data_IF_246232717774
#
_entry.id   IF_246232717774
#
_cell.length_a   1.000
_cell.length_b   1.000
_cell.length_c   1.000
_cell.angle_alpha   90.00
_cell.angle_beta   90.00
_cell.angle_gamma   90.00
#
_symmetry.space_group_name_H-M   'P 1'
#
loop_
_entity.id
_entity.type
_entity.pdbx_description
1 polymer ?
#
# COMPACT_ATOMS: atom_id res chain seq x y z
N UNK A 1 4.41 19.44 4.81
CA UNK A 1 3.99 18.81 6.44
C UNK A 1 4.78 17.54 6.56
N UNK A 2 5.63 18.17 7.47
CA UNK A 2 6.80 16.51 7.85
C UNK A 2 5.59 15.99 8.29
N UNK A 3 6.06 13.90 7.33
CA UNK A 3 5.46 12.59 7.69
C UNK A 3 5.90 12.05 8.71
N UNK A 4 7.30 12.55 9.12
CA UNK A 4 7.59 12.02 10.00
C UNK A 4 7.16 12.25 11.68
N UNK A 5 6.60 13.09 11.77
CA UNK A 5 5.98 13.49 12.99
C UNK A 5 4.51 13.03 13.19
N UNK A 6 3.95 12.38 12.32
CA UNK A 6 2.55 11.48 12.13
C UNK A 6 2.63 10.45 12.84
N UNK A 7 1.52 10.24 13.78
CA UNK A 7 2.00 9.05 14.72
C UNK A 7 0.35 7.98 14.33
N UNK A 8 -0.26 8.49 13.73
CA UNK A 8 -1.82 7.90 13.55
C UNK A 8 -1.60 7.66 11.64
N UNK A 9 -2.20 6.36 11.44
CA UNK A 9 -2.23 6.05 10.37
C UNK A 9 -3.70 5.61 9.87
N UNK A 10 -4.76 6.48 9.11
CA UNK A 10 -6.12 6.27 8.61
C UNK A 10 -6.28 5.40 7.76
N UNK A 11 -7.12 4.34 7.69
CA UNK A 11 -7.64 3.22 6.97
C UNK A 11 -9.36 3.31 6.82
N UNK A 12 -9.87 4.48 5.78
CA UNK A 12 -10.86 4.42 4.81
C UNK A 12 -11.62 3.44 4.28
N UNK A 13 -13.04 2.66 5.10
CA UNK A 13 -13.17 1.41 4.53
C UNK A 13 -14.83 1.24 4.63
N UNK A 14 -15.54 0.13 4.14
CA UNK A 14 -16.53 -0.12 4.59
C UNK A 14 -16.95 -0.87 6.20
N UNK A 15 -18.67 -1.13 6.37
CA UNK A 15 -18.62 -2.31 7.79
C UNK A 15 -17.90 -3.60 7.79
N UNK A 16 -18.25 -4.10 6.05
CA UNK A 16 -18.07 -5.44 6.06
C UNK A 16 -16.30 -5.61 6.26
N UNK A 17 -15.58 -4.59 6.06
CA UNK A 17 -14.03 -4.70 5.92
C UNK A 17 -13.50 -4.64 7.37
N UNK A 18 -14.56 -3.85 8.17
CA UNK A 18 -13.88 -3.26 9.34
C UNK A 18 -14.69 -4.42 10.12
N UNK A 19 -15.55 -5.45 10.29
CA UNK A 19 -15.89 -6.92 10.58
C UNK A 19 -14.36 -8.02 10.53
N UNK A 20 -14.39 -7.72 9.59
CA UNK A 20 -12.64 -8.85 8.79
C UNK A 20 -11.82 -8.41 10.13
N UNK A 21 -11.87 -6.34 9.42
CA UNK A 21 -10.16 -6.25 10.81
C UNK A 21 -10.26 -6.09 12.31
N UNK A 22 -11.71 -5.65 12.87
CA UNK A 22 -11.44 -5.94 14.43
C UNK A 22 -11.86 -7.27 14.76
N UNK A 23 -13.28 -7.74 14.38
CA UNK A 23 -13.67 -9.09 14.96
C UNK A 23 -12.87 -10.40 14.89
N UNK A 24 -11.86 -10.34 13.42
CA UNK A 24 -11.25 -11.78 12.99
C UNK A 24 -9.66 -11.58 13.11
N UNK A 25 -9.89 -10.12 13.66
CA UNK A 25 -8.27 -9.37 13.82
C UNK A 25 -7.70 -9.79 11.98
N UNK A 26 -8.46 -9.39 11.17
CA UNK A 26 -7.17 -9.67 9.43
C UNK A 26 -6.99 -8.60 8.85
N UNK A 27 -6.25 -7.73 8.84
CA UNK A 27 -5.76 -6.87 7.63
C UNK A 27 -5.52 -7.35 6.31
N UNK A 28 -6.49 -7.32 5.20
CA UNK A 28 -6.62 -7.57 4.02
C UNK A 28 -5.50 -6.60 3.02
N UNK A 29 -4.30 -7.58 2.78
CA UNK A 29 -3.69 -6.83 1.92
C UNK A 29 -3.77 -7.54 0.29
N UNK A 30 -4.23 -6.53 -0.35
CA UNK A 30 -4.79 -6.86 -2.05
C UNK A 30 -3.60 -6.67 -2.93
N UNK A 31 -4.06 -7.28 -4.02
CA UNK A 31 -2.94 -7.06 -5.51
C UNK A 31 -2.87 -5.59 -5.85
N UNK A 32 -1.78 -4.97 -5.69
CA UNK A 32 -1.83 -3.71 -6.28
C UNK A 32 -1.95 -3.57 -7.50
N UNK A 33 -1.57 -4.96 -8.41
CA UNK A 33 -1.39 -4.78 -9.63
C UNK A 33 -2.54 -5.28 -10.39
N UNK A 34 -4.18 -5.58 -9.14
CA UNK A 34 -5.52 -5.74 -10.09
C UNK A 34 -6.37 -4.35 -9.05
N UNK A 35 -5.23 -3.29 -8.83
CA UNK A 35 -5.89 -2.36 -8.17
C UNK A 35 -5.75 -0.73 -9.27
N UNK A 36 -6.19 0.27 -8.94
CA UNK A 36 -6.30 1.31 -9.70
C UNK A 36 -4.51 1.53 -10.13
N UNK A 37 -3.47 1.49 -9.16
CA UNK A 37 -2.17 1.97 -9.04
C UNK A 37 -1.46 0.82 -10.10
N UNK A 38 -2.09 -0.02 -10.75
CA UNK A 38 -1.63 -0.68 -12.09
C UNK A 38 -0.53 -0.03 -13.01
N UNK A 39 -1.32 1.25 -13.49
CA UNK A 39 -1.13 1.84 -14.38
C UNK A 39 0.77 2.94 -13.92
N UNK A 40 0.22 3.05 -12.64
CA UNK A 40 1.19 3.65 -11.91
C UNK A 40 2.27 2.90 -11.81
N UNK A 41 2.34 1.62 -11.59
CA UNK A 41 3.76 0.48 -11.41
C UNK A 41 4.45 0.44 -12.53
N UNK A 42 3.56 0.22 -14.04
CA UNK A 42 4.12 0.34 -15.22
C UNK A 42 4.40 1.85 -15.68
N UNK A 43 4.10 3.07 -15.19
CA UNK A 43 4.53 3.93 -15.68
C UNK A 43 6.35 4.25 -14.55
N UNK A 44 6.16 3.94 -13.43
CA UNK A 44 7.49 4.02 -13.08
C UNK A 44 8.64 3.27 -13.88
N UNK A 45 8.24 2.07 -14.37
CA UNK A 45 9.15 0.67 -15.05
C UNK A 45 9.54 1.42 -16.36
N UNK A 46 8.80 2.29 -16.89
CA UNK A 46 8.75 2.97 -18.40
C UNK A 46 9.89 4.04 -17.91
N UNK A 47 9.09 4.87 -16.74
CA UNK A 47 10.18 6.77 -16.52
C UNK A 47 12.25 5.62 -16.12
N UNK A 48 11.67 4.91 -15.54
CA UNK A 48 13.23 4.00 -14.71
C UNK A 48 13.95 4.09 -16.17
N UNK A 49 13.79 3.22 -17.14
CA UNK A 49 13.95 2.82 -18.65
C UNK A 49 14.51 3.99 -19.55
N UNK A 50 13.74 5.18 -19.59
CA UNK A 50 13.65 6.35 -19.79
C UNK A 50 14.64 6.98 -19.32
N UNK A 51 15.11 7.16 -18.12
CA UNK A 51 16.21 7.65 -17.29
C UNK A 51 17.28 7.27 -17.41
N UNK A 52 17.66 5.79 -17.47
CA UNK A 52 18.72 5.09 -17.57
C UNK A 52 18.87 5.34 -18.69
N UNK A 53 18.38 5.32 -20.09
CA UNK A 53 18.65 4.98 -21.67
C UNK A 53 18.75 6.81 -21.71
N UNK A 54 18.46 7.57 -21.14
CA UNK A 54 18.64 9.27 -21.75
C UNK A 54 19.92 9.76 -20.91
N UNK A 55 20.62 8.80 -19.70
CA UNK A 55 21.83 8.68 -18.87
C UNK A 55 23.16 8.40 -19.45
N UNK A 56 22.86 6.82 -20.43
CA UNK A 56 23.81 6.48 -21.42
C UNK A 56 24.12 7.04 -22.24
N UNK A 57 23.10 7.52 -23.05
CA UNK A 57 23.28 8.73 -24.30
C UNK A 57 24.26 10.16 -23.94
N UNK A 58 23.71 10.40 -23.10
CA UNK A 58 24.63 11.52 -22.23
C UNK A 58 26.11 11.44 -22.23
N UNK A 59 26.78 9.87 -21.25
CA UNK A 59 27.38 9.13 -21.24
C UNK A 59 28.36 8.69 -22.84
N UNK A 60 27.43 8.60 -23.84
CA UNK A 60 27.98 8.48 -25.21
C UNK A 60 28.07 7.02 -24.83
N UNK A 61 27.47 5.92 -24.85
CA UNK A 61 27.04 4.35 -24.47
C UNK A 61 25.74 4.49 -25.45
N UNK A 62 26.09 4.58 -26.55
CA UNK A 62 24.71 4.56 -27.66
C UNK A 62 24.34 2.84 -27.95
N UNK A 63 25.74 1.70 -27.52
CA UNK A 63 25.79 0.76 -27.93
C UNK A 63 24.67 0.17 -26.92
N UNK A 64 24.71 0.05 -25.71
CA UNK A 64 24.26 -0.57 -24.58
C UNK A 64 22.48 -0.04 -24.47
N UNK A 65 21.91 0.87 -25.03
CA UNK A 65 20.77 1.60 -25.07
C UNK A 65 19.68 0.80 -25.78
N UNK A 66 19.84 -0.39 -26.75
CA UNK A 66 18.89 -1.60 -26.92
C UNK A 66 18.56 -2.07 -25.99
N UNK A 67 19.88 -3.03 -25.39
CA UNK A 67 20.02 -4.10 -24.83
C UNK A 67 18.99 -3.40 -23.43
N UNK A 68 19.11 -2.01 -22.79
CA UNK A 68 18.19 -1.89 -22.06
C UNK A 68 16.82 -1.65 -21.77
N UNK A 69 16.49 -0.96 -23.10
CA UNK A 69 15.12 -1.37 -23.40
C UNK A 69 14.47 -2.65 -23.71
N UNK A 70 15.21 -3.58 -24.44
CA UNK A 70 14.79 -4.74 -24.63
C UNK A 70 14.65 -5.85 -23.07
N UNK A 71 15.24 -5.26 -21.86
CA UNK A 71 15.22 -5.74 -21.09
C UNK A 71 14.36 -5.19 -20.39
N UNK A 72 13.91 -3.93 -20.48
CA UNK A 72 12.97 -3.39 -19.41
C UNK A 72 11.63 -4.41 -20.17
N UNK A 73 11.44 -3.79 -21.71
CA UNK A 73 10.32 -4.61 -22.06
C UNK A 73 9.87 -6.00 -21.78
N UNK A 74 10.70 -7.22 -21.84
CA UNK A 74 11.00 -8.27 -21.41
C UNK A 74 10.50 -8.63 -20.13
N UNK A 75 11.11 -7.56 -18.87
CA UNK A 75 10.46 -7.58 -17.94
C UNK A 75 9.13 -6.84 -17.85
N UNK A 76 8.39 -6.23 -18.51
CA UNK A 76 7.46 -5.48 -18.59
C UNK A 76 6.55 -6.80 -18.52
N UNK A 77 6.65 -7.98 -19.53
CA UNK A 77 5.57 -9.00 -19.39
C UNK A 77 5.31 -10.00 -18.83
N UNK A 78 6.00 -9.63 -17.54
CA UNK A 78 5.94 -10.65 -16.38
C UNK A 78 4.80 -10.32 -15.75
N UNK A 79 4.18 -11.09 -15.07
CA UNK A 79 3.24 -10.65 -13.72
C UNK A 79 4.24 -10.77 -13.02
N UNK A 80 4.01 -9.51 -12.11
CA UNK A 80 3.97 -9.47 -10.53
C UNK A 80 2.77 -9.30 -9.67
N UNK A 81 3.27 -9.94 -8.39
CA UNK A 81 1.92 -10.10 -7.57
C UNK A 81 2.67 -9.20 -6.25
N UNK A 82 2.55 -7.77 -6.39
CA UNK A 82 2.58 -7.24 -5.00
C UNK A 82 1.54 -6.97 -4.16
N UNK A 83 1.16 -6.84 -2.53
CA UNK A 83 0.39 -7.22 -1.83
C UNK A 83 0.19 -5.82 -1.14
N UNK A 84 -0.77 -4.87 -1.09
CA UNK A 84 -0.31 -3.98 0.03
C UNK A 84 -2.06 -3.79 0.50
N UNK A 85 -2.03 -3.40 2.01
CA UNK A 85 -2.86 -2.42 2.67
C UNK A 85 -2.78 -1.43 2.78
N UNK A 86 -3.86 -0.13 2.19
CA UNK A 86 -3.35 1.79 2.01
C UNK A 86 -4.00 1.90 3.36
N UNK A 87 -2.88 3.15 3.69
CA UNK A 87 -3.43 4.12 4.83
C UNK A 87 -3.19 5.93 4.17
N UNK A 88 -4.17 6.38 4.60
CA UNK A 88 -3.89 8.50 4.74
C UNK A 88 -3.19 8.52 6.18
N UNK A 89 -2.55 9.55 5.58
CA UNK A 89 -2.43 10.89 7.07
C UNK A 89 -3.48 11.60 7.14
N UNK A 90 -4.36 11.70 6.59
CA UNK A 90 -5.32 13.02 6.80
C UNK A 90 -6.31 11.89 7.74
N UNK A 91 -6.88 12.60 8.83
CA UNK A 91 -7.74 12.16 9.85
C UNK A 91 -8.97 12.92 8.95
N UNK A 92 -10.19 12.30 8.84
CA UNK A 92 -11.34 12.66 8.53
C UNK A 92 -11.68 13.82 7.45
N UNK A 93 -11.10 12.75 6.46
CA UNK A 93 -10.94 13.90 4.63
C UNK A 93 -11.85 13.30 4.27
N UNK A 94 -12.48 14.43 3.32
CA UNK A 94 -13.77 14.62 2.30
C UNK A 94 -13.18 13.55 1.46
N UNK A 95 -11.93 13.97 0.84
CA UNK A 95 -11.68 13.29 -0.71
C UNK A 95 -11.74 11.84 -0.03
N UNK A 96 -10.71 11.59 0.69
CA UNK A 96 -10.72 10.36 1.58
C UNK A 96 -12.01 9.07 1.87
N UNK A 97 -13.06 9.97 2.49
CA UNK A 97 -14.59 9.75 2.26
C UNK A 97 -15.33 9.03 1.57
N UNK A 98 -15.31 10.43 0.06
CA UNK A 98 -15.45 9.81 -1.07
C UNK A 98 -14.96 8.77 -1.71
N UNK A 99 -13.95 8.41 -2.00
CA UNK A 99 -13.58 7.34 -2.58
C UNK A 99 -13.31 5.97 -1.64
N UNK A 100 -12.97 5.92 -0.59
CA UNK A 100 -12.62 5.29 0.13
C UNK A 100 -13.45 4.67 0.93
N UNK A 101 -13.84 5.57 1.97
CA UNK A 101 -14.47 5.39 2.98
C UNK A 101 -16.30 5.25 2.69
N UNK A 102 -16.53 4.54 1.32
CA UNK A 102 -17.99 4.20 0.76
C UNK A 102 -18.49 5.33 0.97
N UNK A 103 -18.16 6.52 -0.02
CA UNK A 103 -18.66 7.72 -0.34
C UNK A 103 -19.62 8.23 1.14
N UNK A 104 -18.89 8.20 2.29
CA UNK A 104 -19.36 9.16 2.82
C UNK A 104 -20.01 8.21 4.45
N UNK A 105 -20.57 6.70 3.80
CA UNK A 105 -21.05 5.99 4.31
C UNK A 105 -20.28 4.91 5.49
N UNK A 106 -19.33 4.62 5.13
CA UNK A 106 -18.52 3.74 5.58
C UNK A 106 -17.87 4.06 7.01
N UNK A 107 -16.42 3.68 7.74
CA UNK A 107 -15.92 4.16 8.58
C UNK A 107 -14.53 4.14 8.16
N UNK A 108 -13.83 4.87 9.34
CA UNK A 108 -12.60 5.05 9.10
C UNK A 108 -11.71 4.67 10.88
N UNK A 109 -10.75 4.12 10.66
CA UNK A 109 -9.70 3.38 11.62
C UNK A 109 -8.27 3.92 11.62
N UNK A 110 -8.12 4.80 12.66
CA UNK A 110 -6.80 5.42 13.00
C UNK A 110 -6.12 4.18 13.42
N UNK A 111 -4.97 4.07 13.41
CA UNK A 111 -3.51 2.81 13.64
C UNK A 111 -2.66 3.49 13.95
N UNK A 112 -2.31 2.77 14.77
CA UNK A 112 -0.96 3.71 15.60
C UNK A 112 0.01 2.86 14.81
N UNK A 113 0.96 4.25 14.01
CA UNK A 113 1.99 4.15 12.97
C UNK A 113 3.19 3.56 14.04
N UNK A 114 3.14 3.45 15.11
CA UNK A 114 4.56 2.94 15.86
C UNK A 114 4.29 1.48 15.86
N UNK A 115 3.16 0.92 16.14
CA UNK A 115 2.68 -0.69 15.86
C UNK A 115 2.55 -1.30 14.60
N UNK A 116 2.16 -0.40 13.92
CA UNK A 116 2.78 -0.88 12.03
C UNK A 116 3.75 -1.36 11.82
N UNK A 117 4.54 -0.10 12.31
CA UNK A 117 6.57 -0.38 11.89
C UNK A 117 6.58 -1.39 13.04
N UNK A 118 6.48 -1.76 13.98
CA UNK A 118 7.01 -3.14 14.66
C UNK A 118 6.60 -4.35 14.00
N UNK A 119 5.03 -4.19 13.52
CA UNK A 119 4.64 -5.84 13.44
C UNK A 119 5.16 -5.47 11.56
N UNK A 120 5.43 -4.68 11.21
CA UNK A 120 6.45 -4.73 9.88
C UNK A 120 7.50 -5.84 9.62
N UNK A 121 7.88 -6.97 9.98
CA UNK A 121 8.73 -7.23 10.03
C UNK A 121 9.37 -8.23 8.79
N UNK A 122 10.08 -9.21 8.47
CA UNK A 122 10.22 -10.12 7.61
C UNK A 122 9.76 -9.68 5.89
N UNK A 123 8.90 -10.02 5.22
CA UNK A 123 8.65 -10.03 3.98
C UNK A 123 7.73 -8.86 3.80
N UNK A 124 7.03 -7.94 5.45
CA UNK A 124 6.40 -6.90 5.35
C UNK A 124 7.22 -5.74 5.56
N UNK A 125 6.44 -4.85 4.55
CA UNK A 125 7.46 -3.49 5.02
C UNK A 125 6.40 -2.32 4.97
N UNK A 126 6.56 -1.42 5.72
CA UNK A 126 5.72 -0.09 5.75
C UNK A 126 6.35 0.83 5.53
N UNK A 127 5.70 1.62 3.88
CA UNK A 127 6.46 1.95 3.04
C UNK A 127 5.50 3.53 3.00
N UNK A 128 6.28 4.97 3.17
CA UNK A 128 5.85 6.20 2.58
C UNK A 128 5.43 6.16 1.10
N UNK A 129 4.22 6.43 0.49
CA UNK A 129 3.99 6.80 -1.12
C UNK A 129 5.01 7.94 -1.49
N UNK A 130 5.64 7.67 -2.35
CA UNK A 130 6.70 8.87 -2.98
C UNK A 130 5.30 9.41 -3.97
N UNK A 131 6.02 10.90 -4.59
CA UNK A 131 4.59 10.76 -5.71
C UNK A 131 6.01 11.96 -6.43
N UNK A 132 6.37 11.56 -7.43
CA UNK A 132 7.16 11.98 -8.58
C UNK A 132 6.71 11.81 -10.51
N UNK A 133 6.64 12.56 -11.24
CA UNK A 133 6.55 12.58 -12.84
C UNK A 133 7.66 11.89 -13.33
N UNK A 134 9.01 12.36 -12.92
CA UNK A 134 10.05 11.65 -13.40
C UNK A 134 10.58 11.02 -12.50
N UNK A 135 11.61 9.87 -12.95
CA UNK A 135 12.50 8.70 -12.16
C UNK A 135 14.29 9.26 -12.70
N UNK A 136 14.42 10.86 -12.87
CA UNK A 136 15.79 11.32 -13.01
C UNK A 136 16.21 11.50 -11.55
N UNK A 137 17.38 10.78 -11.04
CA UNK A 137 17.57 10.48 -10.19
C UNK A 137 17.73 9.75 -9.05
N UNK A 138 16.58 8.85 -9.55
CA UNK A 138 15.86 8.04 -8.74
C UNK A 138 17.17 7.43 -8.30
N UNK A 139 17.20 6.35 -7.65
CA UNK A 139 18.43 5.59 -6.99
C UNK A 139 18.76 4.44 -7.52
N UNK A 140 17.55 3.88 -8.09
CA UNK A 140 17.46 2.68 -8.79
C UNK A 140 18.19 2.76 -10.41
N UNK A 141 18.17 4.14 -10.89
CA UNK A 141 18.93 4.34 -12.29
C UNK A 141 20.69 4.16 -12.27
N UNK A 142 21.27 4.71 -10.78
CA UNK A 142 22.13 4.57 -10.40
C UNK A 142 22.80 2.99 -10.47
N UNK A 143 22.20 2.82 -9.93
CA UNK A 143 22.35 1.00 -9.84
C UNK A 143 22.34 0.23 -11.23
N UNK A 144 20.93 0.81 -12.06
CA UNK A 144 21.32 -0.02 -13.32
C UNK A 144 22.55 0.55 -14.15
N UNK A 145 22.87 1.89 -14.08
CA UNK A 145 23.82 2.49 -14.52
C UNK A 145 25.41 1.79 -14.14
N UNK A 146 25.25 1.41 -13.04
CA UNK A 146 26.54 1.00 -12.52
C UNK A 146 26.78 -0.30 -13.23
N UNK A 147 25.54 -1.53 -12.99
CA UNK A 147 25.63 -2.63 -13.76
C UNK A 147 26.52 -2.79 -14.82
N UNK A 148 26.01 -1.54 -15.89
CA UNK A 148 26.33 -1.95 -17.09
C UNK A 148 27.90 -1.34 -17.13
N UNK A 149 28.08 -0.11 -16.28
CA UNK A 149 29.34 0.21 -16.33
C UNK A 149 30.72 -0.64 -15.78
N UNK A 150 29.87 -1.67 -15.06
CA UNK A 150 30.84 -3.06 -14.70
C UNK A 150 30.95 -4.08 -15.30
N UNK A 151 30.20 -4.19 -17.00
CA UNK A 151 30.08 -5.04 -17.77
C UNK A 151 29.55 -5.98 -17.76
N UNK A 152 28.43 -5.95 -16.35
CA UNK A 152 27.37 -6.85 -16.25
C UNK A 152 26.65 -7.58 -17.26
N UNK A 153 26.11 -8.50 -17.81
CA UNK A 153 25.37 -8.92 -19.24
C UNK A 153 23.83 -8.62 -18.54
N UNK A 154 23.24 -7.29 -19.81
CA UNK A 154 22.25 -7.42 -19.55
C UNK A 154 20.77 -8.77 -19.61
N UNK A 155 20.74 -9.62 -19.05
CA UNK A 155 19.63 -10.71 -18.87
C UNK A 155 19.33 -10.42 -17.71
N UNK A 156 17.67 -11.10 -17.90
CA UNK A 156 17.05 -11.66 -16.85
C UNK A 156 17.24 -12.49 -15.56
N UNK A 157 18.19 -13.54 -16.57
CA UNK A 157 18.87 -14.61 -15.81
C UNK A 157 20.39 -13.84 -15.25
N UNK A 158 21.00 -13.14 -15.51
CA UNK A 158 21.91 -12.44 -14.48
C UNK A 158 21.36 -12.30 -13.04
N UNK A 159 22.08 -13.22 -11.88
CA UNK A 159 21.51 -12.66 -10.53
C UNK A 159 21.52 -11.18 -10.16
N UNK A 160 22.66 -10.30 -10.62
CA UNK A 160 22.84 -8.86 -10.33
C UNK A 160 21.44 -7.99 -11.03
N UNK A 161 21.49 -8.58 -12.44
CA UNK A 161 20.16 -7.81 -13.25
C UNK A 161 18.73 -8.03 -12.56
N UNK A 162 18.57 -8.94 -12.38
CA UNK A 162 17.48 -10.17 -11.48
C UNK A 162 16.99 -9.14 -10.25
N UNK A 163 18.15 -9.11 -9.41
CA UNK A 163 17.71 -8.60 -8.24
C UNK A 163 17.32 -7.23 -8.31
N UNK A 164 18.20 -6.47 -9.12
CA UNK A 164 17.84 -4.68 -9.57
C UNK A 164 16.49 -5.06 -10.21
N UNK A 165 15.95 -5.42 -10.93
CA UNK A 165 14.64 -5.65 -11.33
C UNK A 165 13.38 -5.97 -10.49
N UNK A 166 13.92 -7.02 -9.16
CA UNK A 166 13.34 -6.94 -8.10
C UNK A 166 12.96 -5.75 -7.35
N UNK A 167 14.01 -5.38 -7.39
CA UNK A 167 14.33 -3.80 -6.18
C UNK A 167 13.44 -2.83 -6.72
N UNK A 168 13.31 -2.57 -8.40
CA UNK A 168 12.79 -1.81 -8.89
C UNK A 168 11.54 -2.01 -9.03
N UNK A 169 10.66 -2.86 -9.34
CA UNK A 169 9.13 -3.28 -8.80
C UNK A 169 8.40 -3.41 -7.78
N UNK A 170 9.85 -3.66 -6.53
CA UNK A 170 9.35 -2.90 -5.10
C UNK A 170 9.44 -1.91 -4.92
N UNK A 171 10.25 -0.45 -6.03
CA UNK A 171 10.40 0.53 -5.22
C UNK A 171 8.77 1.19 -5.98
N UNK A 172 8.16 0.41 -7.34
CA UNK A 172 6.89 1.07 -7.66
C UNK A 172 6.27 0.84 -7.22
N UNK A 173 5.90 -0.28 -6.22
CA UNK A 173 4.47 -0.59 -5.07
C UNK A 173 4.09 1.09 -4.28
N UNK A 174 5.34 1.72 -4.02
CA UNK A 174 5.52 3.13 -3.69
C UNK A 174 5.21 4.56 -4.30
N UNK A 175 5.32 4.29 -5.32
CA UNK A 175 5.21 5.00 -6.46
C UNK A 175 3.78 5.81 -6.89
N UNK A 176 3.67 6.65 -6.81
CA UNK A 176 2.50 7.86 -7.72
C UNK A 176 2.90 9.12 -7.98
N UNK A 177 1.95 9.15 -9.39
CA UNK A 177 1.52 10.48 -10.07
C UNK A 177 1.87 11.71 -9.32
N UNK A 178 2.05 12.56 -9.38
CA UNK A 178 1.71 14.17 -8.29
C UNK A 178 -0.09 14.14 -8.11
N UNK A 179 -0.37 13.90 -9.15
CA UNK A 179 -1.90 14.44 -9.15
C UNK A 179 -2.83 13.49 -8.15
N UNK A 180 -1.79 12.65 -7.67
CA UNK A 180 -2.49 12.32 -6.23
C UNK A 180 -1.94 12.24 -4.91
N UNK A 181 -1.10 13.48 -5.21
CA UNK A 181 -0.43 14.00 -3.38
C UNK A 181 -1.73 14.09 -2.80
N UNK A 182 -2.83 14.45 -2.70
CA UNK A 182 -4.07 14.54 -1.92
C UNK A 182 -4.33 13.13 -1.65
N UNK A 183 -3.98 11.70 -1.55
CA UNK A 183 -3.49 10.67 -0.54
C UNK A 183 -2.94 10.82 0.35
N UNK A 184 -1.78 11.46 -0.02
CA UNK A 184 -1.30 11.14 1.22
C UNK A 184 -0.71 10.06 2.07
N UNK A 185 -0.45 8.99 1.12
CA UNK A 185 -0.45 8.05 1.64
C UNK A 185 0.72 6.60 2.22
N UNK A 186 0.69 5.85 2.97
CA UNK A 186 1.12 5.37 3.01
C UNK A 186 1.06 3.46 3.26
N UNK A 187 1.61 2.66 2.42
CA UNK A 187 1.54 0.95 2.09
C UNK A 187 2.25 -0.03 3.23
N UNK A 188 1.44 -0.72 3.88
CA UNK A 188 1.86 -2.03 4.17
C UNK A 188 1.95 -3.13 2.97
N UNK A 189 3.18 -3.09 3.05
CA UNK A 189 3.89 -4.06 1.76
C UNK A 189 3.82 -5.37 2.00
N UNK A 190 3.32 -6.10 1.55
CA UNK A 190 4.01 -7.95 1.30
C UNK A 190 5.20 -7.54 0.18
N UNK A 191 6.23 -8.56 0.30
CA UNK A 191 7.31 -8.14 -0.92
C UNK A 191 6.80 -9.43 -1.84
N UNK A 192 6.86 -8.70 -2.96
CA UNK A 192 6.23 -9.42 -4.27
C UNK A 192 7.34 -10.77 -4.24
N UNK A 193 8.63 -10.64 -3.65
CA UNK A 193 10.07 -11.67 -4.08
C UNK A 193 10.34 -12.77 -2.67
N UNK A 194 9.20 -12.41 -1.84
CA UNK A 194 9.91 -13.15 -0.35
C UNK A 194 8.60 -14.10 -0.17
N UNK A 195 8.29 -14.79 -1.00
CA UNK A 195 7.14 -15.93 0.10
C UNK A 195 8.08 -17.01 1.17
N UNK A 196 9.12 -17.23 0.87
CA UNK A 196 9.90 -17.26 2.02
C UNK A 196 9.81 -16.47 3.14
N UNK A 197 9.24 -17.30 4.56
CA UNK A 197 8.72 -16.76 6.09
C UNK A 197 7.24 -16.35 6.00
N UNK A 198 6.21 -16.00 5.29
CA UNK A 198 4.72 -15.67 5.48
C UNK A 198 4.21 -16.89 4.83
N UNK A 199 3.47 -17.44 5.03
CA UNK A 199 2.77 -18.79 5.17
C UNK A 199 0.83 -18.05 4.99
N UNK A 200 0.98 -17.38 4.28
CA UNK A 200 -0.01 -16.82 3.95
C UNK A 200 -0.90 -17.26 2.81
N UNK A 201 -1.91 -18.44 3.07
CA UNK A 201 -2.73 -19.10 2.86
C UNK A 201 -3.82 -17.52 1.83
N UNK A 202 -3.93 -17.62 0.30
CA UNK A 202 -5.02 -16.61 -0.08
C UNK A 202 -5.90 -17.02 0.25
N UNK A 203 -6.85 -16.30 0.24
CA UNK A 203 -8.14 -15.96 0.38
C UNK A 203 -9.00 -15.21 -0.68
N UNK A 204 -10.16 -15.33 -0.75
CA UNK A 204 -11.19 -15.13 -2.07
C UNK A 204 -12.44 -13.83 -1.47
N UNK A 205 -12.38 -12.92 -2.07
CA UNK A 205 -13.63 -12.03 -1.53
C UNK A 205 -14.40 -12.22 -2.78
N UNK A 206 -15.44 -12.49 -2.99
CA UNK A 206 -16.78 -12.94 -4.33
C UNK A 206 -17.67 -11.73 -3.77
N UNK A 207 -17.86 -10.90 -5.04
CA UNK A 207 -18.78 -9.81 -4.88
C UNK A 207 -19.75 -10.24 -5.98
N UNK A 208 -20.78 -9.12 -6.27
CA UNK A 208 -21.69 -9.29 -7.34
C UNK A 208 -20.97 -9.50 -8.78
N UNK A 209 -19.86 -8.53 -9.02
CA UNK A 209 -19.16 -8.23 -10.29
C UNK A 209 -17.65 -9.31 -10.66
N UNK A 210 -17.23 -9.59 -9.47
CA UNK A 210 -15.91 -10.26 -9.56
C UNK A 210 -15.37 -11.06 -8.43
N UNK A 211 -14.35 -11.78 -8.32
CA UNK A 211 -14.13 -12.24 -7.52
C UNK A 211 -12.33 -12.31 -7.16
N UNK A 212 -12.20 -11.99 -5.77
CA UNK A 212 -10.92 -10.84 -5.68
C UNK A 212 -9.88 -12.03 -4.78
N UNK A 213 -8.69 -12.33 -4.85
CA UNK A 213 -7.72 -12.64 -4.25
C UNK A 213 -7.19 -11.36 -3.33
N UNK A 214 -7.03 -11.84 -2.21
CA UNK A 214 -6.34 -11.04 -1.20
C UNK A 214 -5.75 -12.43 -0.76
N UNK A 215 -4.95 -11.72 0.99
CA UNK A 215 -3.93 -12.15 2.19
C UNK A 215 -4.19 -11.91 3.08
N UNK A 216 -4.92 -12.50 4.21
CA UNK A 216 -5.17 -11.95 5.08
C UNK A 216 -3.95 -11.97 6.74
N UNK A 217 -3.38 -10.60 6.62
CA UNK A 217 -2.14 -10.75 7.81
C UNK A 217 -3.26 -10.93 8.90
N UNK A 218 -2.31 -11.61 10.24
CA UNK A 218 -2.91 -12.33 11.64
C UNK A 218 -2.78 -11.37 12.74
N UNK A 219 -3.34 -10.12 12.45
CA UNK A 219 -3.09 -8.95 13.49
C UNK A 219 -2.82 -9.62 15.26
N UNK A 220 -3.65 -10.62 15.13
CA UNK A 220 -3.49 -10.95 16.69
C UNK A 220 -2.36 -11.43 17.11
N UNK A 221 -1.53 -12.69 16.10
CA UNK A 221 -0.54 -12.97 16.42
C UNK A 221 0.56 -12.00 15.82
N UNK A 222 0.31 -10.84 15.13
CA UNK A 222 1.36 -9.89 14.96
C UNK A 222 1.53 -9.00 16.06
N UNK A 223 0.30 -8.95 16.67
CA UNK A 223 0.26 -7.76 18.22
C UNK A 223 1.13 -8.79 19.10
N UNK A 224 0.70 -10.02 19.52
CA UNK A 224 1.15 -10.41 20.53
C UNK A 224 3.00 -10.70 20.23
N UNK A 225 3.48 -11.32 18.96
CA UNK A 225 4.58 -10.68 18.53
C UNK A 225 5.50 -9.82 19.39
N UNK A 226 5.01 -8.43 19.23
CA UNK A 226 5.64 -7.11 19.66
C UNK A 226 4.54 -6.75 21.01
N UNK A 227 4.31 -7.67 21.83
CA UNK A 227 3.59 -7.85 23.22
C UNK A 227 2.77 -6.45 23.19
N UNK A 228 2.09 -6.29 22.55
CA UNK A 228 0.81 -5.68 22.48
C UNK A 228 -0.60 -6.18 22.24
N UNK A 229 -1.20 -5.59 22.69
CA UNK A 229 -2.85 -6.33 22.53
C UNK A 229 -3.83 -5.34 21.33
N UNK A 230 -4.32 -6.53 21.05
CA UNK A 230 -4.81 -5.77 19.08
C UNK A 230 -5.75 -4.26 19.40
N UNK A 231 -6.48 -4.02 20.35
CA UNK A 231 -7.15 -2.80 20.72
C UNK A 231 -6.02 -1.87 20.94
N UNK A 232 -4.69 -2.52 21.19
CA UNK A 232 -3.41 -1.10 21.23
C UNK A 232 -3.52 -0.46 20.27
N UNK A 233 -2.93 -1.29 18.86
CA UNK A 233 -3.30 -0.66 17.43
C UNK A 233 -3.98 0.23 17.22
N UNK A 234 -5.24 0.43 17.60
CA UNK A 234 -6.47 1.58 17.14
C UNK A 234 -6.51 1.99 17.88
N UNK A 235 -5.82 3.20 17.72
CA UNK A 235 -6.01 4.62 18.54
C UNK A 235 -7.47 5.39 18.33
N UNK A 236 -8.62 5.31 17.32
CA UNK A 236 -9.44 5.54 17.25
C UNK A 236 -10.44 5.30 16.07
N UNK A 237 -11.61 5.14 16.17
CA UNK A 237 -13.00 4.51 15.11
C UNK A 237 -13.54 5.87 14.55
N UNK A 238 -14.23 6.23 13.58
CA UNK A 238 -14.88 7.26 12.95
C UNK A 238 -15.50 6.86 12.29
N UNK A 239 -16.89 7.25 12.63
CA UNK A 239 -18.64 6.50 11.26
C UNK A 239 -18.29 7.68 10.54
N UNK A 240 -18.77 7.55 9.33
CA UNK A 240 -18.65 8.14 8.26
C UNK A 240 -19.45 9.12 8.42
N UNK A 241 -19.43 10.48 7.93
CA UNK A 241 -20.90 11.29 7.78
C UNK A 241 -21.97 11.62 7.00
N UNK A 242 -21.59 10.51 6.16
CA UNK A 242 -23.16 10.53 5.70
C UNK A 242 -24.07 8.95 6.49
N UNK A 243 -23.02 8.35 6.89
CA UNK A 243 -23.33 6.91 7.74
C UNK A 243 -24.82 7.00 8.43
N UNK A 244 -25.70 5.82 8.64
CA UNK A 244 -26.47 5.87 9.02
C UNK A 244 -26.49 5.19 10.20
N UNK A 245 -25.61 4.31 10.65
CA UNK A 245 -24.67 3.49 11.84
C UNK A 245 -25.02 4.16 13.27
N UNK A 246 -25.41 4.00 14.16
CA UNK A 246 -26.10 4.54 15.44
C UNK A 246 -24.45 4.33 15.93
N UNK A 247 -24.23 5.00 16.43
CA UNK A 247 -22.80 5.13 17.36
C UNK A 247 -22.95 3.87 18.67
N UNK A 248 -23.87 4.29 19.27
CA UNK A 248 -24.28 3.21 20.78
C UNK A 248 -24.34 1.56 20.35
N UNK A 249 -24.80 1.83 18.97
CA UNK A 249 -25.16 0.31 18.66
C UNK A 249 -23.84 -0.05 18.04
N UNK A 250 -23.05 0.26 17.71
CA UNK A 250 -21.53 0.33 16.83
C UNK A 250 -20.44 0.00 18.23
N UNK A 251 -20.93 0.62 19.32
CA UNK A 251 -20.27 0.71 20.86
C UNK A 251 -20.41 -0.82 21.01
N UNK A 252 -21.33 -1.09 21.61
CA UNK A 252 -22.32 -2.35 22.05
C UNK A 252 -21.57 -3.39 21.23
N UNK A 253 -21.98 -3.43 19.73
CA UNK A 253 -21.11 -4.72 19.00
C UNK A 253 -19.75 -4.51 19.47
N UNK A 254 -19.06 -3.63 19.62
CA UNK A 254 -17.54 -4.05 20.07
C UNK A 254 -17.51 -4.31 20.98
N UNK A 255 -18.25 -4.33 21.85
CA UNK A 255 -18.33 -4.93 23.87
C UNK A 255 -18.63 -5.87 23.33
N UNK A 256 -19.35 -6.68 22.71
CA UNK A 256 -19.84 -7.83 22.22
C UNK A 256 -19.00 -8.93 21.66
N UNK A 257 -18.10 -8.50 21.05
CA UNK A 257 -17.24 -8.69 20.22
C UNK A 257 -15.58 -8.68 20.97
N UNK A 258 -15.47 -8.78 21.89
CA UNK A 258 -14.42 -8.76 23.30
C UNK A 258 -13.47 -7.50 22.95
N UNK A 259 -14.16 -6.33 22.58
CA UNK A 259 -13.67 -4.82 22.61
C UNK A 259 -13.66 -3.68 23.03
N UNK A 260 -13.82 -4.67 24.17
CA UNK A 260 -14.55 -3.00 25.13
C UNK A 260 -13.71 -1.61 24.80
N UNK A 261 -12.44 -1.72 25.08
CA UNK A 261 -11.69 -0.62 24.69
C UNK A 261 -11.66 0.28 23.82
N UNK A 262 -12.27 -0.49 22.45
CA UNK A 262 -12.66 0.22 21.28
C UNK A 262 -13.85 0.91 21.31
N UNK A 263 -14.44 0.68 21.83
CA UNK A 263 -15.98 1.13 22.10
C UNK A 263 -15.74 2.78 22.80
N UNK A 264 -15.20 3.14 23.55
CA UNK A 264 -14.63 4.46 23.94
C UNK A 264 -14.14 5.17 23.15
N UNK A 265 -13.62 4.42 21.92
CA UNK A 265 -12.88 5.23 20.70
C UNK A 265 -13.91 6.12 19.72
N UNK A 266 -14.69 5.81 19.69
CA UNK A 266 -15.50 5.68 18.54
C UNK A 266 -16.11 7.05 18.45
N UNK A 267 -16.18 7.74 17.26
CA UNK A 267 -17.03 8.79 17.17
C UNK A 267 -17.97 9.36 15.85
N UNK A 268 -18.18 10.19 15.87
CA UNK A 268 -18.71 10.60 14.43
C UNK A 268 -18.00 11.40 13.61
N UNK A 269 -17.86 11.55 12.55
CA UNK A 269 -17.04 12.63 11.64
C UNK A 269 -17.94 13.69 11.43
N UNK A 270 -16.91 14.90 11.76
CA UNK A 270 -17.62 16.33 11.03
C UNK A 270 -17.14 16.74 10.24
N UNK A 271 -16.70 16.08 9.07
CA UNK A 271 -16.47 16.27 7.51
C UNK A 271 -17.80 16.78 6.80
N UNK A 272 -17.88 17.96 5.67
CA UNK A 272 -18.81 18.53 5.74
C UNK A 272 -18.55 18.01 4.05
N UNK A 273 -18.81 16.37 4.49
CA UNK A 273 -19.00 16.06 3.02
C UNK A 273 -20.40 16.57 2.54
N UNK A 274 -20.36 17.18 0.88
CA UNK A 274 -21.38 17.18 0.17
C UNK A 274 -22.28 16.11 0.02
N UNK A 275 -23.61 15.98 0.04
CA UNK A 275 -23.89 15.08 0.11
C UNK A 275 -24.04 15.40 -1.74
N UNK A 276 -23.48 14.02 -2.38
CA UNK A 276 -24.44 14.47 -3.94
C UNK A 276 -25.88 13.57 -3.54
N UNK A 277 -26.75 14.42 -3.01
CA UNK A 277 -27.82 14.47 -3.31
C UNK A 277 -28.46 13.76 -4.51
N UNK A 278 -28.61 12.76 -4.73
CA UNK A 278 -29.33 12.27 -6.27
C UNK A 278 -30.52 13.00 -6.42
#
# INVERSE_FOLDING_TARGET
MDRFGKDILYHYTDFQAVDGILRCAQLRVNNVLRMNDSAEMRHFMKGLCSAVVERLEQEGRQEQVEAVQDLFQEEMKKEYSAFAACFSFYRDDAAQWERYGNRGRGICIGLRREHLQRIAKGALSLQTVFYRDDMAGHPMVEVFCRLIEEGVPLSGEDPAVRKAMRDAWACSVSFKHPSFSSENEMRLVVSPFGQEGLDLKPCYHVTKERIKKYYPLDLRGMCEEIQVGMEDLVSEIIIGPGSTQSAAIFQDYLRDNGLPSLADRVSLSDCPLRGMYL
#
